data_IF_053953935181
#
_entry.id   IF_053953935181
#
_cell.length_a   1.000
_cell.length_b   1.000
_cell.length_c   1.000
_cell.angle_alpha   90.00
_cell.angle_beta   90.00
_cell.angle_gamma   90.00
#
_symmetry.space_group_name_H-M   'P 1'
#
loop_
_entity.id
_entity.type
_entity.pdbx_description
1 polymer ?
#
# COMPACT_ATOMS: atom_id res chain seq x y z
N UNK A 1 40.74 -21.27 -2.90
CA UNK A 1 38.96 -21.28 -3.05
C UNK A 1 38.79 -21.09 -2.21
N UNK A 2 39.38 -21.45 -0.67
CA UNK A 2 38.29 -20.93 1.17
C UNK A 2 38.48 -19.65 1.25
N UNK A 3 39.51 -18.11 0.72
CA UNK A 3 39.32 -17.26 0.81
C UNK A 3 38.29 -16.80 -0.20
N UNK A 4 37.84 -17.20 -0.92
CA UNK A 4 36.61 -16.65 -1.96
C UNK A 4 35.29 -16.83 -1.71
N UNK A 5 35.28 -18.05 -0.88
CA UNK A 5 33.95 -18.46 -0.03
C UNK A 5 33.86 -17.78 0.77
N UNK A 6 34.55 -17.13 1.80
CA UNK A 6 34.65 -16.31 2.86
C UNK A 6 34.28 -15.05 2.42
N UNK A 7 34.86 -14.20 1.62
CA UNK A 7 34.26 -13.19 1.08
C UNK A 7 32.70 -12.96 0.26
N UNK A 8 32.82 -14.20 -0.19
CA UNK A 8 31.06 -14.27 -0.93
C UNK A 8 30.28 -14.28 -0.28
N UNK A 9 30.12 -14.84 0.95
CA UNK A 9 29.38 -15.59 2.16
C UNK A 9 29.25 -14.31 3.02
N UNK A 10 30.26 -12.89 3.03
CA UNK A 10 30.49 -12.35 3.96
C UNK A 10 29.48 -11.06 3.35
N UNK A 11 29.91 -10.90 1.68
CA UNK A 11 28.79 -10.01 1.02
C UNK A 11 27.25 -10.52 0.95
N UNK A 12 27.33 -11.54 0.98
CA UNK A 12 25.76 -11.89 0.93
C UNK A 12 25.21 -11.92 2.41
N UNK A 13 25.83 -11.87 3.36
CA UNK A 13 25.21 -11.37 5.04
C UNK A 13 25.15 -9.67 5.17
N UNK A 14 26.08 -9.15 4.56
CA UNK A 14 26.22 -7.66 4.28
C UNK A 14 24.97 -7.08 3.76
N UNK A 15 24.54 -7.57 2.59
CA UNK A 15 23.69 -7.54 1.79
C UNK A 15 22.39 -7.72 2.46
N UNK A 16 21.94 -8.92 3.19
CA UNK A 16 21.02 -9.65 4.39
C UNK A 16 20.85 -8.55 4.92
N UNK A 17 21.49 -8.09 5.94
CA UNK A 17 21.83 -7.00 6.94
C UNK A 17 21.30 -5.54 6.55
N UNK A 18 20.97 -5.35 5.04
CA UNK A 18 20.79 -3.83 4.26
C UNK A 18 19.44 -3.49 3.95
N UNK A 19 18.93 -4.76 4.23
CA UNK A 19 17.78 -5.18 3.19
C UNK A 19 16.50 -5.50 4.48
N UNK A 20 15.61 -4.37 3.98
CA UNK A 20 14.33 -4.41 5.31
C UNK A 20 13.38 -4.70 3.74
N UNK A 21 12.34 -5.82 4.31
CA UNK A 21 10.90 -6.21 3.53
C UNK A 21 10.03 -5.53 4.17
N UNK A 22 9.34 -4.95 2.87
CA UNK A 22 7.62 -3.88 2.99
C UNK A 22 7.03 -4.83 2.24
N UNK A 23 5.77 -5.32 3.17
CA UNK A 23 4.93 -5.84 2.95
C UNK A 23 3.67 -4.90 2.88
N UNK A 24 2.92 -4.72 1.64
CA UNK A 24 2.25 -3.84 1.61
C UNK A 24 0.73 -4.33 1.17
N UNK A 25 -0.53 -4.19 2.14
CA UNK A 25 -1.92 -4.95 1.72
C UNK A 25 -2.65 -4.05 1.22
N UNK A 26 -3.26 -4.09 0.34
CA UNK A 26 -4.75 -3.62 0.00
C UNK A 26 -5.67 -3.55 0.94
N UNK A 27 -6.60 -3.00 1.85
CA UNK A 27 -7.61 -3.40 2.35
C UNK A 27 -8.82 -4.50 1.48
N UNK A 28 -9.85 -5.12 2.84
CA UNK A 28 -10.80 -6.30 1.64
C UNK A 28 -12.24 -4.83 1.41
N UNK A 29 -12.51 -5.62 0.16
CA UNK A 29 -13.89 -5.54 -0.22
C UNK A 29 -14.78 -4.45 0.72
N UNK A 30 -14.90 -3.43 0.39
CA UNK A 30 -16.23 -2.58 1.15
C UNK A 30 -17.66 -2.56 0.02
N UNK A 31 -18.65 -1.78 0.65
CA UNK A 31 -19.71 -1.98 -0.10
C UNK A 31 -19.61 -0.79 -1.23
N UNK A 32 -18.68 0.39 -1.04
CA UNK A 32 -18.64 1.20 -2.03
C UNK A 32 -17.60 0.62 -2.86
N UNK A 33 -16.70 -0.50 -2.40
CA UNK A 33 -15.80 -1.20 -3.66
C UNK A 33 -17.37 -1.87 -4.71
N UNK A 34 -17.87 -2.65 -4.31
CA UNK A 34 -18.85 -3.06 -4.95
C UNK A 34 -19.61 -2.68 -5.67
N UNK A 35 -20.12 -1.49 -4.89
CA UNK A 35 -21.00 -0.69 -5.86
C UNK A 35 -20.19 0.14 -7.13
N UNK A 36 -18.64 0.38 -7.26
CA UNK A 36 -17.99 0.78 -7.74
C UNK A 36 -17.61 2.05 -7.59
N UNK A 37 -17.79 3.17 -6.91
CA UNK A 37 -17.92 3.87 -6.47
C UNK A 37 -16.59 4.97 -6.00
N UNK A 38 -15.80 5.26 -6.20
CA UNK A 38 -14.72 6.33 -5.67
C UNK A 38 -14.88 6.50 -4.30
N UNK A 39 -13.90 5.85 -3.62
CA UNK A 39 -13.93 6.26 -2.31
C UNK A 39 -12.52 6.35 -1.64
N UNK A 40 -12.53 7.51 -1.20
CA UNK A 40 -11.02 8.18 -0.83
C UNK A 40 -10.93 8.60 1.11
N UNK A 41 -10.30 9.21 1.57
CA UNK A 41 -9.95 9.61 2.79
C UNK A 41 -11.54 10.24 3.56
N UNK A 42 -11.84 10.64 2.59
CA UNK A 42 -13.37 11.57 3.37
C UNK A 42 -14.49 10.33 3.58
N UNK A 43 -14.61 9.16 3.03
CA UNK A 43 -14.99 8.21 3.23
C UNK A 43 -14.19 7.14 4.28
N UNK A 44 -15.31 6.73 5.40
CA UNK A 44 -15.33 5.92 6.28
C UNK A 44 -16.00 4.79 6.27
N UNK A 45 -15.83 3.62 5.58
CA UNK A 45 -16.37 2.93 5.72
C UNK A 45 -15.97 1.10 5.65
N UNK A 46 -16.41 0.41 6.41
CA UNK A 46 -16.53 -1.18 7.04
C UNK A 46 -16.14 -1.78 5.75
N UNK A 47 -15.80 -3.16 6.12
CA UNK A 47 -15.65 -4.38 5.37
C UNK A 47 -17.22 -4.71 5.37
N UNK A 48 -17.26 -5.15 4.03
CA UNK A 48 -18.35 -5.96 3.82
C UNK A 48 -17.98 -7.62 4.13
N UNK A 49 -18.71 -8.47 3.95
CA UNK A 49 -19.21 -9.71 4.21
C UNK A 49 -18.06 -10.54 3.13
N UNK A 50 -17.82 -10.10 2.21
CA UNK A 50 -16.86 -10.78 1.57
C UNK A 50 -15.22 -10.21 1.58
N UNK A 51 -15.51 -8.90 1.72
CA UNK A 51 -14.15 -7.89 2.54
C UNK A 51 -13.34 -8.90 3.12
N UNK A 52 -14.52 -9.33 4.45
CA UNK A 52 -14.10 -9.74 6.10
C UNK A 52 -13.44 -11.09 5.26
N UNK A 53 -13.72 -12.31 4.74
CA UNK A 53 -13.52 -13.11 4.13
C UNK A 53 -12.09 -13.44 3.35
N UNK A 54 -11.89 -12.08 2.40
CA UNK A 54 -10.53 -11.94 1.86
C UNK A 54 -9.45 -10.91 3.02
N UNK A 55 -9.44 -10.86 3.83
CA UNK A 55 -8.92 -10.15 4.80
C UNK A 55 -8.69 -11.34 5.81
N UNK A 56 -9.74 -12.42 5.38
CA UNK A 56 -8.99 -13.83 6.22
C UNK A 56 -8.03 -14.55 5.64
N UNK A 57 -8.36 -14.78 4.46
CA UNK A 57 -7.50 -15.57 3.21
C UNK A 57 -5.76 -14.61 3.73
N UNK A 58 -6.17 -13.37 3.13
CA UNK A 58 -4.76 -12.34 3.24
C UNK A 58 -4.10 -12.98 4.80
N UNK A 59 -5.02 -12.99 5.61
CA UNK A 59 -3.84 -13.33 7.16
C UNK A 59 -3.54 -14.43 6.94
N UNK A 60 -3.90 -15.81 6.65
CA UNK A 60 -3.65 -17.00 6.14
C UNK A 60 -2.24 -17.19 5.12
N UNK A 61 -2.55 -16.40 4.00
CA UNK A 61 -1.64 -16.42 3.21
C UNK A 61 -0.05 -15.48 3.66
N UNK A 62 -0.62 -14.39 4.87
CA UNK A 62 0.95 -13.99 5.22
C UNK A 62 1.55 -14.18 6.47
N UNK A 63 1.03 -15.22 7.28
CA UNK A 63 0.77 -15.47 8.81
C UNK A 63 2.62 -16.40 8.77
N UNK A 64 3.24 -16.40 7.58
CA UNK A 64 4.55 -17.20 7.58
C UNK A 64 5.70 -16.33 7.14
N UNK A 65 5.46 -15.08 6.95
CA UNK A 65 6.03 -14.03 6.31
C UNK A 65 7.11 -13.30 7.14
N UNK A 66 6.91 -13.55 8.51
CA UNK A 66 7.48 -13.08 9.66
C UNK A 66 7.68 -11.80 10.43
N UNK A 67 6.42 -11.04 9.80
CA UNK A 67 6.04 -9.58 10.53
C UNK A 67 6.53 -9.74 11.82
N UNK A 68 7.71 -8.59 11.94
CA UNK A 68 8.17 -7.67 13.00
C UNK A 68 6.92 -6.80 13.85
N UNK A 69 6.57 -6.17 12.78
CA UNK A 69 5.41 -4.91 12.56
C UNK A 69 4.25 -4.33 11.81
N UNK A 70 3.24 -4.33 12.73
CA UNK A 70 2.16 -3.62 11.25
C UNK A 70 1.99 -2.51 11.47
N UNK A 71 1.70 -1.93 10.23
CA UNK A 71 1.70 -0.09 10.35
C UNK A 71 0.18 -0.02 9.39
N UNK A 72 -0.95 0.57 10.25
CA UNK A 72 -1.76 0.66 9.68
C UNK A 72 -2.37 2.14 9.24
N UNK A 73 -3.50 2.21 8.06
CA UNK A 73 -4.41 3.24 7.47
C UNK A 73 -4.76 3.76 9.17
N UNK A 74 -5.35 4.75 9.19
CA UNK A 74 -6.37 5.29 10.33
C UNK A 74 -8.05 4.88 10.03
N UNK A 75 -8.14 4.44 8.32
CA UNK A 75 -9.65 4.32 8.06
C UNK A 75 -10.18 2.69 8.83
N UNK A 76 -10.86 2.48 8.93
CA UNK A 76 -11.85 1.26 9.56
C UNK A 76 -11.72 0.07 8.69
N UNK A 77 -11.84 0.28 7.35
CA UNK A 77 -11.67 -0.86 6.49
C UNK A 77 -10.21 -1.38 6.27
N UNK A 78 -9.36 -0.71 6.92
CA UNK A 78 -8.17 -1.11 7.00
C UNK A 78 -7.63 -1.44 8.21
N UNK A 79 -8.04 -0.93 9.01
CA UNK A 79 -8.24 -1.78 10.35
C UNK A 79 -8.56 -2.66 10.80
N UNK A 80 -10.10 -3.06 10.30
CA UNK A 80 -10.34 -4.04 10.43
C UNK A 80 -9.15 -5.14 9.36
N UNK A 81 -9.03 -4.76 8.52
CA UNK A 81 -8.38 -6.26 7.54
C UNK A 81 -6.95 -6.23 8.57
N UNK A 82 -5.94 -5.39 9.02
CA UNK A 82 -5.23 -5.13 10.06
C UNK A 82 -5.19 -6.15 11.10
N UNK A 83 -6.45 -6.19 11.94
CA UNK A 83 -6.82 -7.05 12.65
C UNK A 83 -6.94 -8.66 12.04
N UNK A 84 -7.07 -8.50 11.26
CA UNK A 84 -7.43 -10.30 10.55
C UNK A 84 -5.78 -10.65 10.78
N UNK A 85 -4.97 -9.74 9.90
CA UNK A 85 -3.65 -10.01 9.86
C UNK A 85 -3.28 -10.69 11.54
N UNK A 86 -3.26 -9.30 12.07
CA UNK A 86 -2.33 -9.47 13.31
C UNK A 86 -3.25 -10.62 14.31
N UNK A 87 -4.47 -10.92 14.19
CA UNK A 87 -4.70 -12.18 14.98
C UNK A 87 -3.99 -13.73 14.80
N UNK A 88 -3.13 -13.16 13.23
CA UNK A 88 -2.46 -14.84 13.09
C UNK A 88 -1.07 -15.09 13.41
N UNK A 89 -0.52 -13.92 14.04
CA UNK A 89 0.89 -13.83 14.85
C UNK A 89 0.70 -13.74 16.19
N UNK A 90 1.56 -14.28 17.13
CA UNK A 90 1.84 -13.92 18.92
C UNK A 90 2.33 -12.77 19.06
N UNK A 91 1.20 -11.28 19.10
CA UNK A 91 1.84 -10.27 19.83
C UNK A 91 2.32 -9.33 18.44
N UNK A 92 1.87 -9.22 17.08
CA UNK A 92 2.23 -8.35 16.62
C UNK A 92 2.45 -6.92 16.66
N UNK A 93 2.69 -6.25 16.93
CA UNK A 93 2.76 -4.41 17.30
C UNK A 93 1.84 -4.02 16.22
N UNK A 94 0.58 -3.53 16.33
CA UNK A 94 0.01 -2.62 14.88
C UNK A 94 -0.17 -1.13 15.68
N UNK A 95 0.50 -0.56 15.10
CA UNK A 95 0.65 0.94 14.73
C UNK A 95 -0.39 1.57 13.94
N UNK A 96 -1.11 2.79 13.94
CA UNK A 96 -2.17 3.69 13.61
C UNK A 96 -1.30 4.71 12.47
N UNK A 97 -1.13 4.79 11.57
CA UNK A 97 -0.42 6.26 10.81
C UNK A 97 -1.03 7.03 10.36
N UNK A 98 -1.54 7.81 10.29
CA UNK A 98 -3.01 8.82 9.98
C UNK A 98 -2.36 9.05 8.00
N UNK A 99 -0.70 8.99 8.39
CA UNK A 99 -0.92 9.23 6.53
C UNK A 99 -0.30 8.38 5.70
N UNK A 100 -0.74 7.10 5.91
CA UNK A 100 -1.07 6.08 5.64
C UNK A 100 -2.57 5.54 4.50
N UNK A 101 -3.80 7.35 4.96
CA UNK A 101 -4.70 6.82 4.89
C UNK A 101 -5.00 7.31 2.97
N UNK A 102 -6.07 6.91 2.40
CA UNK A 102 -6.25 7.06 1.04
C UNK A 102 -5.98 8.65 0.39
N UNK A 103 -5.61 8.41 -0.73
CA UNK A 103 -5.98 9.63 -1.39
C UNK A 103 -7.38 10.01 -1.39
N UNK A 104 -7.47 11.65 -1.02
CA UNK A 104 -8.58 12.09 -0.92
C UNK A 104 -8.77 12.68 -2.32
N UNK A 105 -10.52 11.79 -3.01
CA UNK A 105 -10.68 11.99 -4.41
C UNK A 105 -11.59 13.47 -4.28
N UNK A 106 -11.52 14.23 -3.54
CA UNK A 106 -12.36 15.74 -3.45
C UNK A 106 -13.93 15.40 -3.69
N UNK A 107 -14.38 15.96 -4.76
CA UNK A 107 -15.67 16.35 -5.67
C UNK A 107 -16.05 14.96 -5.59
N UNK A 108 -14.61 13.90 -6.32
CA UNK A 108 -15.58 12.56 -6.22
C UNK A 108 -15.92 11.16 -5.91
N UNK A 109 -15.27 11.51 -4.76
CA UNK A 109 -16.21 11.09 -3.27
C UNK A 109 -17.69 10.31 -3.42
N UNK A 110 -17.59 9.20 -3.20
CA UNK A 110 -19.20 8.44 -3.32
C UNK A 110 -19.64 8.26 -4.86
N UNK A 111 -19.28 9.14 -5.84
CA UNK A 111 -19.94 8.76 -7.38
C UNK A 111 -19.52 7.64 -7.47
N UNK A 112 -20.02 6.81 -8.50
CA UNK A 112 -19.81 5.93 -9.44
C UNK A 112 -18.42 6.11 -10.72
N UNK A 113 -18.20 5.27 -11.23
CA UNK A 113 -17.32 5.09 -12.44
C UNK A 113 -17.91 6.22 -13.39
N UNK A 114 -19.17 5.58 -13.83
CA UNK A 114 -20.02 6.09 -14.87
C UNK A 114 -20.48 7.52 -14.94
N UNK A 115 -21.07 7.82 -13.38
CA UNK A 115 -20.86 9.32 -13.07
C UNK A 115 -19.50 9.91 -13.39
N UNK A 116 -18.33 9.92 -12.67
CA UNK A 116 -16.96 10.34 -13.11
C UNK A 116 -16.67 10.85 -14.32
N UNK A 117 -17.11 9.40 -15.47
CA UNK A 117 -17.11 9.70 -16.88
C UNK A 117 -18.11 10.85 -17.21
N UNK A 118 -19.87 10.57 -17.12
CA UNK A 118 -20.36 12.11 -17.53
C UNK A 118 -20.19 13.24 -16.99
N UNK A 119 -19.70 13.28 -16.05
CA UNK A 119 -19.17 14.57 -15.21
C UNK A 119 -17.99 15.38 -15.61
N UNK A 120 -16.51 14.59 -15.68
CA UNK A 120 -15.61 15.07 -16.46
C UNK A 120 -14.91 14.36 -17.34
N UNK A 121 -15.93 13.11 -18.44
CA UNK A 121 -15.51 12.78 -19.52
C UNK A 121 -14.45 11.27 -19.41
N UNK A 122 -14.21 10.63 -20.23
CA UNK A 122 -13.79 9.16 -20.38
C UNK A 122 -12.24 9.74 -20.58
N UNK A 123 -11.54 10.66 -20.91
CA UNK A 123 -10.14 11.24 -20.81
C UNK A 123 -9.48 11.19 -19.69
N UNK A 124 -10.89 12.40 -19.01
CA UNK A 124 -10.02 12.69 -17.27
C UNK A 124 -9.96 11.31 -16.84
N UNK A 125 -10.66 10.50 -16.44
CA UNK A 125 -10.75 8.81 -15.89
C UNK A 125 -9.26 8.06 -16.29
N UNK A 126 -9.06 8.25 -17.80
CA UNK A 126 -8.32 7.06 -17.96
C UNK A 126 -7.01 7.40 -17.83
N UNK A 127 -6.57 8.95 -17.54
CA UNK A 127 -5.72 10.01 -17.81
C UNK A 127 -5.39 9.72 -15.86
N UNK A 128 -6.02 9.87 -15.35
CA UNK A 128 -6.12 9.58 -13.82
C UNK A 128 -5.78 8.40 -13.26
N UNK A 129 -6.02 7.27 -14.03
CA UNK A 129 -5.82 6.05 -13.54
C UNK A 129 -4.53 5.45 -13.73
N UNK A 130 -4.04 6.03 -15.46
CA UNK A 130 -2.68 5.93 -15.67
C UNK A 130 -1.62 6.27 -14.82
N UNK A 131 -0.67 5.14 -14.61
CA UNK A 131 0.46 4.90 -13.84
C UNK A 131 1.49 6.34 -14.47
N UNK A 132 1.70 6.70 -15.30
CA UNK A 132 2.20 7.54 -15.95
C UNK A 132 2.69 9.20 -15.31
N UNK A 133 3.85 9.83 -15.98
CA UNK A 133 4.17 11.10 -15.41
C UNK A 133 2.63 12.42 -15.74
N UNK A 134 2.10 11.91 -16.72
CA UNK A 134 1.18 13.07 -17.18
C UNK A 134 0.02 12.99 -15.90
N UNK A 135 -0.26 12.00 -15.17
CA UNK A 135 -1.22 11.89 -14.19
C UNK A 135 -0.53 12.09 -12.82
N UNK A 136 0.54 12.70 -13.27
CA UNK A 136 0.84 12.80 -11.44
C UNK A 136 0.67 13.81 -10.84
N UNK A 137 -0.10 15.26 -11.54
CA UNK A 137 -0.42 16.32 -10.78
C UNK A 137 -1.95 16.32 -10.81
N UNK A 138 -2.48 15.13 -11.53
CA UNK A 138 -3.87 15.37 -12.30
C UNK A 138 -4.76 14.80 -10.92
N UNK A 139 -5.89 15.68 -10.35
CA UNK A 139 -6.87 15.54 -9.24
C UNK A 139 -8.24 15.82 -9.77
N UNK A 140 -9.27 15.39 -8.77
CA UNK A 140 -10.59 16.16 -8.52
C UNK A 140 -10.67 17.05 -7.96
N UNK A 141 -11.44 17.96 -8.27
CA UNK A 141 -11.20 19.45 -7.34
C UNK A 141 -11.72 19.41 -6.26
N UNK A 142 -11.02 19.94 -5.36
CA UNK A 142 -11.30 19.50 -3.82
C UNK A 142 -9.58 18.80 -3.55
N UNK A 143 -9.47 17.76 -4.39
CA UNK A 143 -8.87 16.38 -4.60
C UNK A 143 -7.31 16.29 -3.91
N UNK A 144 -6.76 15.43 -3.48
CA UNK A 144 -5.35 15.42 -3.10
C UNK A 144 -4.47 14.32 -4.76
N UNK A 145 -3.59 15.03 -5.63
CA UNK A 145 -2.81 14.26 -6.38
C UNK A 145 -2.19 13.60 -5.73
N UNK A 146 -1.66 12.34 -6.68
CA UNK A 146 -0.90 11.38 -7.13
C UNK A 146 0.64 11.36 -6.38
N UNK A 147 1.19 12.90 -6.95
CA UNK A 147 2.28 13.41 -6.31
C UNK A 147 2.38 14.00 -4.72
N UNK A 148 1.12 14.53 -4.32
CA UNK A 148 1.10 14.83 -2.80
C UNK A 148 1.31 13.63 -2.13
N UNK A 149 0.11 12.55 -2.32
CA UNK A 149 -0.19 11.04 -1.94
C UNK A 149 1.18 10.71 -1.72
N UNK A 150 1.60 10.55 -2.78
CA UNK A 150 3.59 9.67 -2.94
C UNK A 150 3.99 10.58 -2.07
N UNK A 151 4.33 11.95 -1.67
CA UNK A 151 5.27 12.76 -1.04
C UNK A 151 4.74 12.30 0.61
N UNK A 152 3.83 12.12 0.78
CA UNK A 152 3.21 11.98 2.42
C UNK A 152 3.58 10.48 2.67
N UNK A 153 2.75 9.49 1.76
CA UNK A 153 3.28 8.40 2.09
C UNK A 153 4.65 7.45 2.20
N UNK A 154 5.86 8.31 1.11
CA UNK A 154 7.71 8.10 0.63
C UNK A 154 7.88 8.57 1.84
N UNK A 155 7.46 10.17 2.41
CA UNK A 155 8.12 10.42 3.53
C UNK A 155 7.63 9.18 5.15
N UNK A 156 6.17 8.89 5.14
CA UNK A 156 5.87 7.67 6.28
C UNK A 156 6.86 6.27 5.95
N UNK A 157 7.05 6.28 4.90
CA UNK A 157 7.98 4.59 4.56
C UNK A 157 9.38 4.66 4.83
N UNK A 158 9.91 5.82 4.74
CA UNK A 158 10.84 6.54 5.31
C UNK A 158 11.61 6.49 6.76
N UNK A 159 10.09 7.16 7.40
CA UNK A 159 10.01 6.77 8.96
C UNK A 159 10.46 5.39 9.35
N UNK A 160 9.46 4.95 8.97
CA UNK A 160 9.03 3.00 8.80
C UNK A 160 9.92 2.19 8.83
N UNK A 161 10.84 2.77 7.98
CA UNK A 161 12.37 2.05 7.29
C UNK A 161 13.67 2.28 8.36
N UNK A 162 13.34 3.76 8.90
CA UNK A 162 14.02 3.57 9.75
C UNK A 162 14.18 3.22 11.23
N UNK A 163 12.74 2.35 11.56
CA UNK A 163 12.74 1.82 12.79
C UNK A 163 13.58 0.35 12.63
N UNK A 164 13.59 -0.16 13.74
CA UNK A 164 14.73 -1.08 14.05
C UNK A 164 14.09 -2.66 13.05
N UNK A 165 12.86 -2.81 12.95
CA UNK A 165 12.01 -4.16 12.41
C UNK A 165 12.57 -4.03 10.95
N UNK A 166 12.74 -5.07 10.25
CA UNK A 166 13.67 -5.82 9.54
C UNK A 166 12.31 -6.50 8.49
N UNK A 167 11.11 -7.05 9.08
CA UNK A 167 10.11 -7.03 7.95
C UNK A 167 8.71 -6.77 8.74
N UNK A 168 8.22 -5.79 8.06
CA UNK A 168 7.14 -5.03 8.27
C UNK A 168 5.50 -5.23 7.28
N UNK A 169 4.70 -4.91 7.94
CA UNK A 169 3.14 -4.96 6.90
C UNK A 169 2.86 -3.61 6.90
N UNK A 170 2.13 -2.96 5.96
CA UNK A 170 1.27 -2.07 5.77
C UNK A 170 -0.27 -2.05 5.57
N UNK A 171 -0.84 -1.75 6.52
CA UNK A 171 -2.27 -2.19 5.49
C UNK A 171 -2.73 -0.66 4.76
N UNK A 172 -3.19 -0.32 3.97
CA UNK A 172 -3.57 1.08 3.10
C UNK A 172 -4.73 0.44 1.63
N UNK A 173 -4.40 1.34 0.83
CA UNK A 173 -5.38 1.67 -0.15
C UNK A 173 -5.06 1.48 -1.88
N UNK A 174 -5.77 1.32 -2.42
CA UNK A 174 -5.72 1.02 -3.90
C UNK A 174 -4.63 2.87 -4.58
N UNK A 175 -4.74 4.24 -3.97
CA UNK A 175 -4.52 5.22 -4.47
C UNK A 175 -3.14 5.40 -4.13
N UNK A 176 -3.31 4.79 -2.58
CA UNK A 176 -1.56 5.07 -2.47
C UNK A 176 -0.78 3.63 -2.82
N UNK A 177 -1.29 2.81 -3.02
CA UNK A 177 -0.28 1.73 -3.81
C UNK A 177 -0.43 2.57 -5.28
N UNK A 178 -1.07 3.23 -5.97
CA UNK A 178 -1.43 4.00 -7.29
C UNK A 178 0.42 4.46 -7.13
N UNK A 179 0.05 5.79 -6.28
CA UNK A 179 1.08 6.84 -6.04
C UNK A 179 2.32 6.24 -5.90
N UNK A 180 2.76 4.95 -5.30
CA UNK A 180 3.99 4.25 -4.92
C UNK A 180 4.27 3.85 -6.32
N UNK A 181 3.14 3.39 -6.84
CA UNK A 181 3.62 2.60 -8.15
C UNK A 181 4.55 3.94 -9.13
N UNK A 182 3.69 5.11 -8.96
CA UNK A 182 3.99 5.82 -10.25
C UNK A 182 5.35 6.38 -9.76
N UNK A 183 5.46 6.63 -8.52
CA UNK A 183 6.64 7.11 -7.93
C UNK A 183 7.62 6.53 -7.49
N UNK A 184 7.69 4.96 -7.50
CA UNK A 184 8.60 4.38 -7.52
C UNK A 184 9.28 3.60 -9.25
N UNK A 185 8.47 4.04 -9.77
CA UNK A 185 8.04 3.71 -11.47
C UNK A 185 8.08 1.49 -11.69
N UNK A 186 7.12 1.48 -10.46
CA UNK A 186 7.04 0.00 -10.29
C UNK A 186 5.78 -0.34 -11.16
N UNK A 187 6.20 -1.89 -11.89
CA UNK A 187 5.58 -2.50 -12.88
C UNK A 187 4.58 -3.54 -12.31
N UNK A 188 3.59 -3.97 -13.22
CA UNK A 188 2.95 -5.28 -13.02
C UNK A 188 1.77 -5.20 -11.48
N UNK A 189 1.57 -4.20 -11.11
CA UNK A 189 0.96 -4.01 -9.81
C UNK A 189 -0.60 -4.38 -9.35
N UNK A 190 -0.48 -5.05 -8.53
CA UNK A 190 -2.59 -5.34 -8.20
C UNK A 190 -2.57 -4.25 -7.58
N UNK A 191 -4.26 -4.18 -8.30
CA UNK A 191 -5.08 -2.79 -7.31
C UNK A 191 -6.24 -3.84 -6.47
N UNK A 192 -6.25 -5.29 -6.61
CA UNK A 192 -7.38 -6.12 -5.96
C UNK A 192 -7.30 -5.91 -4.74
N UNK A 193 -8.49 -6.28 -3.90
CA UNK A 193 -8.71 -5.79 -2.71
C UNK A 193 -7.97 -7.21 -1.57
N UNK A 194 -7.46 -6.82 -0.86
CA UNK A 194 -6.20 -7.78 -0.32
C UNK A 194 -5.07 -8.31 -1.21
N UNK A 195 -5.08 -7.16 -2.47
CA UNK A 195 -3.62 -7.44 -3.12
C UNK A 195 -2.35 -7.28 -2.02
N UNK A 196 -1.39 -8.12 -2.39
CA UNK A 196 -0.14 -7.87 -1.38
C UNK A 196 1.02 -7.20 -2.98
N UNK A 197 1.56 -5.87 -2.32
CA UNK A 197 3.50 -5.37 -3.32
C UNK A 197 3.83 -5.63 -2.11
N UNK A 198 4.77 -6.77 -2.36
CA UNK A 198 6.36 -6.63 -1.89
C UNK A 198 7.45 -5.65 -2.08
N UNK A 199 8.09 -4.94 -1.56
CA UNK A 199 9.13 -3.96 -1.52
C UNK A 199 10.31 -4.32 -0.62
N UNK A 200 11.52 -4.16 -1.00
CA UNK A 200 12.66 -4.35 -0.53
C UNK A 200 13.49 -3.21 -0.78
N UNK A 201 13.60 -2.64 0.76
CA UNK A 201 14.41 -1.21 0.97
C UNK A 201 15.87 -1.61 1.50
N UNK A 202 16.57 -0.97 0.61
CA UNK A 202 17.77 -1.01 0.79
C UNK A 202 18.45 0.17 1.57
N UNK A 203 18.84 -0.14 2.55
CA UNK A 203 18.93 0.78 4.23
C UNK A 203 20.39 1.78 3.80
N UNK A 204 21.24 1.21 2.39
CA UNK A 204 22.57 2.05 2.13
C UNK A 204 21.92 3.11 1.04
N UNK A 205 21.61 2.64 -0.08
CA UNK A 205 20.74 3.59 -0.86
C UNK A 205 19.55 4.52 -0.75
N UNK A 206 18.97 3.97 -0.03
CA UNK A 206 17.62 4.56 0.50
C UNK A 206 16.35 4.30 -0.45
N UNK A 207 16.58 3.59 -1.04
CA UNK A 207 15.47 3.10 -2.46
C UNK A 207 14.87 1.82 -2.15
N UNK A 208 13.40 1.83 -2.81
CA UNK A 208 12.45 0.68 -3.17
C UNK A 208 12.71 0.15 -4.23
N UNK A 209 13.02 -1.26 -4.09
CA UNK A 209 12.70 -2.02 -5.29
C UNK A 209 11.60 -3.31 -4.85
N UNK A 210 10.52 -3.18 -6.04
CA UNK A 210 9.67 -4.04 -6.20
C UNK A 210 10.37 -5.81 -6.41
N UNK A 211 10.01 -6.69 -5.24
CA UNK A 211 10.06 -8.15 -5.55
C UNK A 211 9.37 -8.73 -6.27
N UNK A 212 9.76 -9.45 -7.04
CA UNK A 212 8.58 -10.20 -7.80
C UNK A 212 8.36 -11.38 -7.11
#
# INVERSE_FOLDING_TARGET
>A
MLKMWSIITAKYIFMYIMMKDVFIFRHGQTDKNLAQKWQGSGCDDVLNETGKKQAELLSEKVKNLGLEKLYCSSLTRAQQTAEYIAKKYDKLPVEIVPDLREVYFGTAEGLTFAEIRKIYGEDFEHKLLNPDEKSWFLHFPKGECKHDAFCRVDACLQQITAQPEKTVGIVCHAGVISALQCGYQLKNVSFENCAILHLQYDTESGKFEKIN
#
